data_IF_922349377311
#
_entry.id   IF_922349377311
#
_cell.length_a   1.000
_cell.length_b   1.000
_cell.length_c   1.000
_cell.angle_alpha   90.00
_cell.angle_beta   90.00
_cell.angle_gamma   90.00
#
_symmetry.space_group_name_H-M   'P 1'
#
loop_
_entity.id
_entity.type
_entity.pdbx_description
1 polymer ?
#
# COMPACT_ATOMS: atom_id res chain seq x y z
N UNK A 1 -3.06 -19.20 -4.29
CA UNK A 1 -1.57 -18.18 -3.94
C UNK A 1 -0.92 -17.57 -2.73
N UNK A 2 -0.24 -17.58 -2.88
CA UNK A 2 0.68 -17.26 -1.62
C UNK A 2 2.65 -16.73 -1.77
N UNK A 3 2.50 -15.80 -0.83
CA UNK A 3 4.12 -14.86 -1.13
C UNK A 3 4.63 -15.12 0.72
N UNK A 4 5.47 -15.65 -0.06
CA UNK A 4 6.61 -15.93 1.96
C UNK A 4 7.84 -15.74 1.23
N UNK A 5 8.17 -14.12 1.98
CA UNK A 5 9.27 -13.90 2.02
C UNK A 5 10.36 -14.60 2.84
N UNK A 6 11.92 -14.33 2.42
CA UNK A 6 12.75 -15.10 2.97
C UNK A 6 13.43 -14.00 3.58
N UNK A 7 14.32 -14.13 5.10
CA UNK A 7 13.92 -14.92 5.86
C UNK A 7 12.77 -14.15 6.99
N UNK A 8 12.12 -14.95 8.15
CA UNK A 8 11.74 -14.35 9.34
C UNK A 8 12.45 -13.89 10.19
N UNK A 9 13.25 -15.12 10.83
CA UNK A 9 14.44 -14.50 11.95
C UNK A 9 15.62 -14.72 11.31
N UNK A 10 16.66 -14.45 12.49
CA UNK A 10 18.32 -14.60 12.67
C UNK A 10 18.57 -15.64 13.74
N UNK A 11 19.50 -16.57 13.73
CA UNK A 11 19.88 -17.70 14.07
C UNK A 11 21.29 -17.21 14.99
N UNK A 12 21.91 -16.00 14.80
CA UNK A 12 23.06 -15.58 15.17
C UNK A 12 23.13 -13.85 14.57
N UNK A 13 23.90 -12.95 15.55
CA UNK A 13 24.19 -11.87 15.49
C UNK A 13 24.81 -11.26 13.98
N UNK A 14 23.92 -10.96 12.81
CA UNK A 14 25.03 -10.81 10.94
C UNK A 14 24.09 -10.30 10.54
N UNK A 15 24.60 -9.79 9.53
CA UNK A 15 23.90 -9.57 7.92
C UNK A 15 23.02 -10.68 7.98
N UNK A 16 21.39 -10.46 7.55
CA UNK A 16 21.07 -11.29 6.87
C UNK A 16 19.68 -10.91 6.26
N UNK A 17 18.56 -11.43 5.34
CA UNK A 17 17.45 -11.27 5.20
C UNK A 17 16.10 -11.74 6.20
N UNK A 18 16.46 -11.32 7.22
CA UNK A 18 15.52 -11.82 7.97
C UNK A 18 14.85 -10.72 8.92
N UNK A 19 13.60 -10.44 9.25
CA UNK A 19 13.05 -9.43 9.65
C UNK A 19 12.65 -9.42 11.05
N UNK A 20 13.47 -10.13 11.87
CA UNK A 20 13.45 -10.35 13.42
C UNK A 20 15.15 -11.04 13.28
N UNK A 21 15.34 -9.69 14.21
CA UNK A 21 17.17 -10.05 14.66
C UNK A 21 17.10 -11.33 15.55
N UNK A 22 18.63 -11.72 15.75
CA UNK A 22 18.84 -12.43 16.94
C UNK A 22 17.96 -12.30 18.31
N UNK A 23 17.67 -12.73 19.33
CA UNK A 23 16.94 -12.43 20.16
C UNK A 23 15.16 -11.67 20.16
N UNK A 24 14.62 -11.49 18.47
CA UNK A 24 13.25 -10.89 18.61
C UNK A 24 13.27 -9.89 18.09
N UNK A 25 13.71 -9.05 18.33
CA UNK A 25 13.69 -7.98 18.12
C UNK A 25 13.41 -7.26 16.70
N UNK A 26 12.03 -6.85 16.17
CA UNK A 26 11.82 -6.50 14.87
C UNK A 26 12.57 -5.49 14.26
N UNK A 27 12.72 -5.79 13.10
CA UNK A 27 13.53 -4.63 12.17
C UNK A 27 12.36 -3.69 11.32
N UNK A 28 12.59 -2.97 10.82
CA UNK A 28 11.60 -2.02 10.11
C UNK A 28 10.67 -3.07 9.30
N UNK A 29 11.57 -4.47 8.44
CA UNK A 29 10.54 -4.93 7.78
C UNK A 29 9.34 -5.85 8.39
N UNK A 30 9.55 -6.18 9.66
CA UNK A 30 8.39 -6.63 10.36
C UNK A 30 7.02 -5.84 10.60
N UNK A 31 7.39 -4.24 10.66
CA UNK A 31 6.58 -3.55 10.81
C UNK A 31 5.81 -3.08 9.57
N UNK A 32 6.92 -3.24 8.33
CA UNK A 32 6.33 -3.21 7.00
C UNK A 32 5.23 -4.35 7.00
N UNK A 33 5.62 -5.60 7.28
CA UNK A 33 5.25 -6.94 7.18
C UNK A 33 3.47 -6.73 7.48
N UNK A 34 3.90 -6.58 8.48
CA UNK A 34 2.42 -5.99 9.47
C UNK A 34 1.53 -5.66 8.73
N UNK A 35 1.76 -4.58 8.04
CA UNK A 35 0.73 -3.68 7.37
C UNK A 35 0.58 -4.14 5.74
N UNK A 36 1.46 -4.96 5.18
CA UNK A 36 1.25 -5.14 4.08
C UNK A 36 0.45 -6.45 3.63
N UNK A 37 0.76 -7.26 5.17
CA UNK A 37 -0.01 -8.18 4.86
C UNK A 37 -1.49 -8.19 5.58
N UNK A 38 -2.24 -7.00 5.65
CA UNK A 38 -3.50 -6.59 6.03
C UNK A 38 -4.55 -7.39 5.41
N UNK A 39 -5.30 -8.09 5.62
CA UNK A 39 -6.79 -8.50 5.18
C UNK A 39 -7.15 -8.02 4.04
N UNK A 40 -7.31 -6.34 4.18
CA UNK A 40 -7.81 -5.75 3.00
C UNK A 40 -6.63 -4.30 3.06
N UNK A 41 -6.13 -4.32 1.93
CA UNK A 41 -5.14 -2.91 1.63
C UNK A 41 -5.06 -2.47 0.32
N UNK A 42 -4.88 -0.97 0.20
CA UNK A 42 -4.32 -0.32 -0.86
C UNK A 42 -3.26 -0.49 -1.32
N UNK A 43 -2.94 -1.73 -2.72
CA UNK A 43 -1.47 -1.22 -3.32
C UNK A 43 -1.48 -0.48 -4.22
N UNK A 44 -0.38 1.12 -4.26
CA UNK A 44 -0.32 1.33 -5.40
C UNK A 44 0.73 1.26 -6.01
N UNK A 45 0.90 1.62 -7.45
CA UNK A 45 2.31 1.71 -7.98
C UNK A 45 2.06 2.07 -9.25
N UNK A 46 2.90 2.83 -9.95
CA UNK A 46 2.88 3.24 -11.00
C UNK A 46 3.22 2.09 -12.43
N UNK A 47 2.88 2.67 -13.64
CA UNK A 47 3.48 2.00 -14.53
C UNK A 47 3.04 2.76 -16.04
N UNK A 48 4.15 2.88 -16.50
CA UNK A 48 4.00 3.79 -17.83
C UNK A 48 3.49 5.37 -17.54
N UNK A 49 3.48 6.19 -16.62
CA UNK A 49 3.67 7.19 -16.37
C UNK A 49 1.59 7.31 -16.02
N UNK A 50 1.52 6.22 -15.48
CA UNK A 50 -0.36 5.41 -15.01
C UNK A 50 0.28 5.53 -13.82
N UNK A 51 -0.54 6.17 -12.94
CA UNK A 51 -0.76 5.72 -11.25
C UNK A 51 -1.90 4.70 -11.06
N UNK A 52 -1.61 3.26 -10.12
CA UNK A 52 -3.06 2.22 -10.05
C UNK A 52 -2.65 2.80 -8.77
N UNK A 53 -3.78 1.89 -8.48
CA UNK A 53 -4.65 1.71 -7.40
C UNK A 53 -4.95 0.25 -7.15
N UNK A 54 -4.20 -0.79 -6.68
CA UNK A 54 -5.13 -1.87 -6.69
C UNK A 54 -5.78 -2.52 -4.86
N UNK A 55 -7.26 -2.58 -4.95
CA UNK A 55 -7.53 -3.48 -3.66
C UNK A 55 -7.23 -4.54 -3.60
N UNK A 56 -6.58 -5.32 -2.65
CA UNK A 56 -5.85 -6.37 -2.12
C UNK A 56 -7.24 -7.17 -1.13
N UNK A 57 -7.92 -8.05 -1.23
CA UNK A 57 -8.72 -8.21 -0.28
C UNK A 57 -8.50 -10.05 0.20
N UNK A 58 -8.55 -10.40 1.67
CA UNK A 58 -8.36 -11.61 1.98
C UNK A 58 -9.98 -12.04 2.39
N UNK A 59 -10.83 -11.07 2.53
CA UNK A 59 -11.87 -11.28 3.23
C UNK A 59 -12.83 -11.97 2.00
N UNK A 60 -13.67 -13.06 2.63
CA UNK A 60 -14.59 -13.74 1.69
C UNK A 60 -15.97 -13.60 1.62
N UNK A 61 -15.92 -11.77 1.96
CA UNK A 61 -17.03 -11.36 1.45
C UNK A 61 -16.51 -10.01 0.45
N UNK A 62 -17.36 -9.27 -0.28
CA UNK A 62 -17.65 -7.83 -1.03
C UNK A 62 -17.58 -7.07 0.19
N UNK A 63 -16.22 -6.12 0.17
CA UNK A 63 -16.53 -5.21 0.61
C UNK A 63 -16.47 -3.46 0.18
N UNK A 64 -17.62 -2.59 0.19
CA UNK A 64 -17.98 -1.43 -0.09
C UNK A 64 -17.11 -0.35 1.09
N UNK A 65 -16.31 0.26 -0.06
CA UNK A 65 -15.12 1.35 1.03
C UNK A 65 -15.00 2.87 0.02
N UNK A 66 -14.86 3.66 0.91
CA UNK A 66 -14.21 4.79 0.17
C UNK A 66 -12.56 5.11 0.22
N UNK A 67 -12.28 5.43 -1.08
CA UNK A 67 -10.89 5.62 -1.33
C UNK A 67 -10.59 7.68 -1.36
N UNK A 68 -9.76 6.91 0.09
CA UNK A 68 -9.50 8.66 0.23
C UNK A 68 -7.61 8.88 -0.16
N UNK A 69 -7.41 9.35 -1.68
CA UNK A 69 -6.20 9.60 -1.50
C UNK A 69 -5.62 10.86 -1.22
N UNK A 70 -4.72 11.14 -0.74
CA UNK A 70 -4.47 12.74 -0.33
C UNK A 70 -3.20 13.05 -0.95
N UNK A 71 -2.47 14.20 -1.49
CA UNK A 71 -0.95 14.55 -2.07
C UNK A 71 -0.84 15.84 -0.91
N UNK A 72 0.60 15.36 -0.60
CA UNK A 72 1.15 16.30 0.46
C UNK A 72 2.69 16.85 -0.06
N UNK A 73 2.97 17.87 -0.02
CA UNK A 73 4.26 19.05 -0.35
C UNK A 73 5.37 18.34 0.63
N UNK A 74 6.46 18.49 0.71
CA UNK A 74 7.28 18.33 1.78
C UNK A 74 7.68 19.08 2.75
N UNK A 75 7.40 20.46 1.74
CA UNK A 75 6.99 21.94 2.58
C UNK A 75 6.17 22.33 3.58
N UNK A 76 4.91 21.54 3.85
CA UNK A 76 3.99 21.72 4.32
C UNK A 76 3.00 20.24 4.83
N UNK A 77 2.45 20.37 5.87
CA UNK A 77 1.68 19.72 6.80
C UNK A 77 0.11 19.74 6.91
N UNK A 78 -0.28 20.71 5.66
CA UNK A 78 -1.33 20.40 5.17
C UNK A 78 -1.45 19.51 3.97
N UNK A 79 -2.55 18.81 3.58
CA UNK A 79 -2.35 18.10 2.08
C UNK A 79 -2.73 19.35 1.02
N UNK A 80 -2.27 19.27 -0.01
CA UNK A 80 -1.98 19.82 -1.02
C UNK A 80 -3.50 19.57 -1.98
N UNK A 81 -3.82 18.72 -1.55
CA UNK A 81 -4.99 17.77 -2.80
C UNK A 81 -5.28 16.69 -1.70
N UNK A 82 -7.01 16.66 -1.74
CA UNK A 82 -7.39 15.20 -1.29
C UNK A 82 -8.57 15.00 -2.02
N UNK A 83 -8.62 13.49 -2.66
CA UNK A 83 -9.37 13.25 -3.51
C UNK A 83 -10.32 11.56 -2.35
N UNK A 84 -11.43 11.92 -2.89
CA UNK A 84 -12.37 11.21 -2.20
C UNK A 84 -13.49 10.25 -3.50
N UNK A 85 -13.04 9.04 -3.53
CA UNK A 85 -14.09 8.10 -4.11
C UNK A 85 -14.98 7.21 -3.50
N UNK A 86 -16.42 7.44 -3.24
CA UNK A 86 -16.95 6.48 -2.38
C UNK A 86 -17.76 5.41 -3.37
N UNK A 87 -18.31 4.66 -2.50
CA UNK A 87 -19.05 3.35 -3.16
C UNK A 87 -17.61 2.56 -4.26
N UNK A 88 -16.56 2.67 -3.61
CA UNK A 88 -15.25 1.40 -4.20
C UNK A 88 -15.95 0.12 -3.91
N UNK A 89 -15.87 -1.21 -5.11
CA UNK A 89 -16.29 -2.12 -4.44
C UNK A 89 -14.52 -3.71 -4.74
N UNK A 90 -14.50 -3.73 -3.64
CA UNK A 90 -13.24 -4.91 -3.51
C UNK A 90 -14.36 -6.34 -3.30
N UNK A 91 -13.97 -6.92 -4.39
CA UNK A 91 -14.46 -8.37 -3.96
C UNK A 91 -14.18 -9.70 -2.87
N UNK A 92 -14.71 -10.43 -2.35
CA UNK A 92 -13.86 -11.30 -2.01
C UNK A 92 -12.61 -11.87 -2.53
N UNK A 93 -11.90 -12.21 -1.30
CA UNK A 93 -10.60 -13.15 -1.67
C UNK A 93 -9.51 -12.28 -3.03
N UNK A 94 -9.94 -11.45 -3.59
CA UNK A 94 -9.27 -10.66 -5.24
C UNK A 94 -8.27 -9.81 -4.93
N UNK A 95 -7.86 -9.16 -6.17
CA UNK A 95 -7.10 -8.34 -6.19
C UNK A 95 -7.23 -7.36 -7.60
N UNK A 96 -7.97 -6.43 -7.44
CA UNK A 96 -8.77 -5.46 -8.56
C UNK A 96 -8.08 -3.63 -8.47
N UNK A 97 -8.19 -3.55 -9.81
CA UNK A 97 -7.30 -1.70 -9.81
C UNK A 97 -9.07 -1.42 -9.26
N UNK A 98 -8.78 -0.57 -8.32
CA UNK A 98 -9.45 0.61 -7.65
C UNK A 98 -9.45 1.86 -8.01
N UNK A 99 -8.15 2.50 -8.62
CA UNK A 99 -7.99 3.40 -8.97
C UNK A 99 -7.09 3.68 -10.56
N UNK A 100 -7.51 4.33 -11.29
CA UNK A 100 -6.00 4.50 -11.99
C UNK A 100 -6.07 6.05 -12.93
N UNK A 101 -5.04 6.88 -13.08
CA UNK A 101 -5.18 7.70 -13.28
C UNK A 101 -3.57 8.29 -14.15
N UNK A 102 -3.21 8.86 -15.59
CA UNK A 102 -2.23 9.82 -15.51
C UNK A 102 -1.92 10.37 -14.25
N UNK A 103 -0.35 10.23 -14.03
CA UNK A 103 0.39 11.40 -13.05
C UNK A 103 0.28 13.02 -13.14
N UNK A 104 0.41 13.16 -14.31
CA UNK A 104 0.16 14.32 -15.51
C UNK A 104 -1.13 15.04 -14.91
N UNK A 105 -2.42 14.10 -14.72
CA UNK A 105 -3.56 14.90 -14.24
C UNK A 105 -3.75 14.79 -13.15
N UNK A 106 -3.08 14.11 -11.98
CA UNK A 106 -3.58 13.58 -11.03
C UNK A 106 -2.72 15.19 -10.42
N UNK A 107 -1.15 15.76 -10.97
CA UNK A 107 -0.75 16.44 -10.13
C UNK A 107 -1.24 18.12 -10.85
N UNK A 108 -1.95 17.96 -11.74
CA UNK A 108 -2.64 19.16 -12.24
C UNK A 108 -3.42 19.88 -11.59
N UNK A 109 -4.69 18.46 -11.13
CA UNK A 109 -5.01 18.87 -10.49
C UNK A 109 -5.07 19.30 -9.22
N UNK A 110 -4.30 18.91 -8.64
CA UNK A 110 -3.33 19.25 -7.21
C UNK A 110 -2.99 20.42 -7.62
N UNK A 111 -2.81 21.47 -7.91
CA UNK A 111 -1.94 22.55 -8.20
C UNK A 111 -0.86 21.76 -9.35
N UNK A 112 -0.01 23.03 -10.21
CA UNK A 112 0.67 22.22 -10.61
C UNK A 112 2.06 22.66 -10.04
N UNK A 113 2.34 21.47 -9.42
CA UNK A 113 3.64 20.75 -8.82
C UNK A 113 4.84 20.44 -10.05
#
# INVERSE_FOLDING_TARGET
MGALFWQLNDIWQGPSWASLEYGGKWKMLHYFAKHFFAPLLPVAHEKENIFYIYGVSDFHSDYSLALKIIVYDWSRMDPVCTLMIDDVIVKAGSAVPIYKEPISDLLKRCGNC
#
